data_IF_023384857561
#
_entry.id   IF_023384857561
#
_cell.length_a   1.000
_cell.length_b   1.000
_cell.length_c   1.000
_cell.angle_alpha   90.00
_cell.angle_beta   90.00
_cell.angle_gamma   90.00
#
_symmetry.space_group_name_H-M   'P 1'
#
loop_
_entity.id
_entity.type
_entity.pdbx_description
1 polymer ?
#
# COMPACT_ATOMS: atom_id res chain seq x y z
N UNK A 1 -49.43 73.89 17.68
CA UNK A 1 -48.23 73.46 17.62
C UNK A 1 -47.19 72.10 18.21
N UNK A 2 -47.53 71.15 17.42
CA UNK A 2 -47.58 69.51 17.51
C UNK A 2 -45.80 69.23 16.82
N UNK A 3 -45.07 68.65 17.64
CA UNK A 3 -43.52 68.44 17.07
C UNK A 3 -43.69 67.02 17.05
N UNK A 4 -43.96 66.41 16.01
CA UNK A 4 -43.67 64.69 15.63
C UNK A 4 -41.91 64.27 15.85
N UNK A 5 -41.88 63.64 16.56
CA UNK A 5 -40.43 62.87 16.34
C UNK A 5 -40.60 61.50 15.78
N UNK A 6 -40.33 61.40 14.87
CA UNK A 6 -39.97 60.06 14.07
C UNK A 6 -38.60 59.82 14.35
N UNK A 7 -38.75 58.18 15.17
CA UNK A 7 -38.09 57.07 15.55
C UNK A 7 -37.95 56.05 14.37
N UNK A 8 -36.28 56.02 14.02
CA UNK A 8 -35.72 55.09 13.20
C UNK A 8 -35.74 53.65 13.22
N UNK A 9 -36.12 52.24 13.60
CA UNK A 9 -35.72 51.55 13.54
C UNK A 9 -34.10 50.99 13.61
N UNK A 10 -33.61 50.44 14.20
CA UNK A 10 -32.15 49.76 14.06
C UNK A 10 -32.27 48.96 13.44
N UNK A 11 -32.14 48.43 12.71
CA UNK A 11 -32.07 46.77 11.91
C UNK A 11 -30.63 45.85 12.65
N UNK A 12 -30.37 45.58 13.61
CA UNK A 12 -29.67 44.54 13.84
C UNK A 12 -29.73 43.35 12.84
N UNK A 13 -29.08 43.86 12.00
CA UNK A 13 -28.57 42.40 11.20
C UNK A 13 -27.37 41.46 12.02
N UNK A 14 -28.35 40.14 12.52
CA UNK A 14 -27.72 39.56 13.27
C UNK A 14 -26.65 38.30 12.29
N UNK A 15 -25.88 38.79 11.85
CA UNK A 15 -24.40 37.81 11.23
C UNK A 15 -24.47 36.74 11.43
N UNK A 16 -25.45 35.28 11.31
CA UNK A 16 -24.56 33.70 11.63
C UNK A 16 -23.64 33.81 10.57
N UNK A 17 -22.37 33.40 11.49
CA UNK A 17 -21.12 33.06 11.45
C UNK A 17 -21.57 31.05 11.54
N UNK A 18 -21.74 30.64 10.24
CA UNK A 18 -21.94 29.13 9.95
C UNK A 18 -20.33 28.83 9.92
N UNK A 19 -19.96 28.53 11.17
CA UNK A 19 -18.61 27.42 11.40
C UNK A 19 -18.47 26.62 10.75
N UNK A 20 -18.36 26.13 9.57
CA UNK A 20 -18.57 24.76 8.98
C UNK A 20 -16.97 24.36 9.73
N UNK A 21 -17.48 23.42 10.60
CA UNK A 21 -16.37 22.38 11.07
C UNK A 21 -15.91 21.32 10.15
N UNK A 22 -14.78 21.96 9.81
CA UNK A 22 -13.62 20.48 8.79
C UNK A 22 -13.67 19.48 9.51
N UNK A 23 -14.69 18.51 9.24
CA UNK A 23 -14.11 17.00 9.66
C UNK A 23 -13.00 16.57 9.40
N UNK A 24 -12.32 16.89 10.09
CA UNK A 24 -10.77 16.13 9.53
C UNK A 24 -11.00 14.55 9.55
N UNK A 25 -11.37 14.10 8.72
CA UNK A 25 -11.33 12.67 8.86
C UNK A 25 -9.91 12.08 9.59
N UNK A 26 -10.16 10.98 10.48
CA UNK A 26 -8.65 10.76 11.22
C UNK A 26 -8.18 9.67 10.37
N UNK A 27 -7.12 9.67 9.83
CA UNK A 27 -6.39 9.08 8.72
C UNK A 27 -6.28 8.01 10.05
N UNK A 28 -6.39 6.80 9.20
CA UNK A 28 -6.16 5.07 10.43
C UNK A 28 -4.76 4.86 9.95
N UNK A 29 -4.48 4.98 11.25
CA UNK A 29 -2.70 3.72 11.29
C UNK A 29 -2.92 2.66 10.05
N UNK A 30 -1.96 2.13 9.35
CA UNK A 30 -2.14 0.61 8.60
C UNK A 30 -0.80 0.35 8.39
N UNK A 31 0.22 0.91 9.22
CA UNK A 31 1.97 -0.41 8.93
C UNK A 31 2.46 1.00 8.63
N UNK A 32 3.59 0.38 8.24
CA UNK A 32 5.19 1.62 9.37
C UNK A 32 5.93 1.15 7.77
N UNK A 33 7.32 1.83 7.95
CA UNK A 33 8.59 1.75 7.17
C UNK A 33 9.32 0.79 7.80
N UNK A 34 9.48 -0.41 7.40
CA UNK A 34 10.40 -1.37 7.82
C UNK A 34 11.70 -1.72 7.00
N UNK A 35 12.45 -1.32 6.29
CA UNK A 35 13.25 -0.49 5.37
C UNK A 35 14.33 0.05 6.66
N UNK A 36 15.33 -0.32 6.82
CA UNK A 36 16.45 0.12 7.83
C UNK A 36 17.43 1.05 6.84
N UNK A 37 17.67 1.19 5.83
CA UNK A 37 18.51 2.26 5.15
C UNK A 37 17.88 3.20 4.49
N UNK A 38 17.86 4.19 4.57
CA UNK A 38 16.97 5.47 3.77
C UNK A 38 17.33 5.63 2.25
N UNK A 39 16.37 5.38 1.79
CA UNK A 39 16.78 5.31 0.17
C UNK A 39 16.02 6.46 -0.59
N UNK A 40 15.60 7.61 -0.03
CA UNK A 40 14.70 8.63 -0.67
C UNK A 40 13.39 8.63 -0.55
N UNK A 41 12.80 7.75 -0.13
CA UNK A 41 11.34 7.38 0.17
C UNK A 41 11.11 8.94 0.66
N UNK A 42 9.84 8.91 0.06
CA UNK A 42 8.65 9.79 0.69
C UNK A 42 7.16 9.45 1.35
N UNK A 43 6.59 10.09 1.93
CA UNK A 43 5.04 9.79 2.22
C UNK A 43 4.22 11.49 2.07
N UNK A 44 3.40 11.31 1.11
CA UNK A 44 2.15 12.18 1.43
C UNK A 44 0.84 11.98 1.93
N UNK A 45 0.61 12.38 3.06
CA UNK A 45 -1.36 12.45 3.19
C UNK A 45 -2.32 13.06 2.33
N UNK A 46 -3.19 12.39 2.20
CA UNK A 46 -4.25 13.30 1.24
C UNK A 46 -4.11 14.53 1.10
N UNK A 47 -4.12 15.50 0.16
CA UNK A 47 -3.95 16.61 0.55
C UNK A 47 -2.91 17.21 1.52
N UNK A 48 -1.86 16.66 1.60
CA UNK A 48 -0.96 17.02 2.19
C UNK A 48 0.40 17.03 1.57
N UNK A 49 1.06 17.60 2.14
CA UNK A 49 3.04 17.73 1.25
C UNK A 49 3.74 16.42 1.61
N UNK A 50 4.49 16.48 0.59
CA UNK A 50 5.23 14.95 0.78
C UNK A 50 6.51 15.14 1.62
N UNK A 51 7.07 14.04 2.60
CA UNK A 51 7.94 14.35 3.76
C UNK A 51 8.30 12.92 3.52
N UNK A 52 10.33 12.81 4.16
CA UNK A 52 10.74 11.59 4.04
C UNK A 52 10.03 10.99 4.66
N UNK A 53 10.01 9.35 4.23
CA UNK A 53 9.87 8.40 4.99
C UNK A 53 11.33 7.63 5.69
N UNK A 54 11.57 8.04 6.99
CA UNK A 54 12.43 7.03 7.20
C UNK A 54 12.01 5.56 8.42
N UNK A 55 12.95 4.73 8.69
CA UNK A 55 12.62 3.61 9.57
C UNK A 55 11.84 3.86 10.27
N UNK A 56 11.05 2.98 10.43
CA UNK A 56 9.91 3.12 12.06
C UNK A 56 9.14 3.97 11.84
N UNK A 57 9.00 4.98 10.48
CA UNK A 57 7.92 5.92 10.55
C UNK A 57 6.64 5.40 10.12
N UNK A 58 5.24 5.79 10.43
CA UNK A 58 3.97 4.98 10.52
C UNK A 58 3.67 5.61 9.11
N UNK A 59 2.68 4.67 8.27
CA UNK A 59 1.59 4.95 7.20
C UNK A 59 0.81 4.91 7.52
N UNK A 60 -0.11 5.65 6.57
CA UNK A 60 -1.72 5.88 7.10
C UNK A 60 -2.70 5.53 5.78
N UNK A 61 -3.76 5.42 6.13
CA UNK A 61 -4.82 5.19 5.00
C UNK A 61 -4.58 6.53 3.99
N UNK A 62 -4.53 6.39 2.54
CA UNK A 62 -5.16 7.72 1.89
C UNK A 62 -3.70 8.25 1.53
N UNK A 63 -2.63 7.31 1.88
CA UNK A 63 -0.95 8.08 2.31
C UNK A 63 -0.41 7.95 0.51
N UNK A 64 0.06 8.78 -0.23
CA UNK A 64 1.07 8.63 -1.15
C UNK A 64 2.07 8.06 -0.76
N UNK A 65 2.97 6.95 -1.13
CA UNK A 65 4.24 6.85 -0.97
C UNK A 65 4.88 6.75 -2.36
N UNK A 66 6.47 7.47 -2.25
CA UNK A 66 7.10 7.35 -3.38
C UNK A 66 8.31 7.36 -3.34
N UNK A 67 8.91 6.81 -4.29
CA UNK A 67 10.59 6.61 -4.36
C UNK A 67 11.07 7.23 -5.84
N UNK A 68 12.37 7.85 -5.65
CA UNK A 68 12.90 8.39 -6.39
C UNK A 68 13.59 7.27 -7.50
N UNK A 69 14.67 7.85 -8.09
CA UNK A 69 15.41 6.99 -8.99
C UNK A 69 16.51 6.46 -7.73
N UNK A 70 16.98 5.04 -8.24
CA UNK A 70 17.59 4.42 -7.37
C UNK A 70 17.33 4.19 -5.90
N UNK A 71 16.24 4.95 -5.61
CA UNK A 71 14.93 4.88 -4.44
C UNK A 71 14.92 3.49 -4.14
N UNK A 72 14.78 2.95 -2.79
CA UNK A 72 13.65 1.90 -2.18
C UNK A 72 13.16 2.33 -0.98
N UNK A 73 11.86 1.53 -0.94
CA UNK A 73 11.78 1.22 0.45
C UNK A 73 10.72 0.58 0.82
N UNK A 74 10.30 -0.28 1.90
CA UNK A 74 9.82 -1.47 2.12
C UNK A 74 8.72 -1.17 3.19
N UNK A 75 7.24 -1.10 3.38
CA UNK A 75 6.16 -0.79 4.32
C UNK A 75 5.92 -2.49 4.98
N UNK A 76 5.24 -2.49 6.03
CA UNK A 76 5.08 -3.63 6.74
C UNK A 76 3.58 -3.58 6.66
N UNK A 77 2.87 -3.88 6.57
CA UNK A 77 0.73 -3.48 7.08
C UNK A 77 0.64 -4.58 8.51
N UNK A 78 -0.38 -4.27 9.12
CA UNK A 78 -0.64 -4.71 10.19
C UNK A 78 -0.96 -5.97 10.79
N UNK A 79 -1.40 -6.95 9.26
CA UNK A 79 -1.58 -8.31 9.14
C UNK A 79 -0.23 -8.74 8.44
N UNK A 80 0.80 -8.01 8.58
CA UNK A 80 2.22 -8.84 8.27
C UNK A 80 2.63 -8.75 6.73
N UNK A 81 1.86 -8.24 6.01
CA UNK A 81 1.52 -7.69 4.34
C UNK A 81 3.05 -6.84 4.12
N UNK A 82 3.55 -7.48 2.93
CA UNK A 82 4.74 -6.41 2.88
C UNK A 82 4.54 -5.90 1.42
N UNK A 83 4.80 -4.47 1.44
CA UNK A 83 5.47 -3.58 0.22
C UNK A 83 6.36 -3.37 0.01
N UNK A 84 6.96 -3.65 -0.78
CA UNK A 84 8.41 -3.41 -1.51
C UNK A 84 8.01 -2.41 -2.61
N UNK A 85 8.92 -0.96 -2.57
CA UNK A 85 8.98 -0.36 -3.33
C UNK A 85 9.81 -0.32 -3.90
N UNK A 86 10.59 -0.56 -5.50
CA UNK A 86 11.54 -0.32 -6.11
C UNK A 86 12.06 1.20 -6.67
N UNK A 87 12.96 1.41 -7.59
CA UNK A 87 13.04 2.60 -8.25
C UNK A 87 12.09 3.10 -8.50
N UNK A 88 11.58 4.53 -9.16
CA UNK A 88 11.04 5.26 -9.38
C UNK A 88 9.60 5.17 -9.48
N UNK A 89 9.05 4.71 -8.21
CA UNK A 89 8.00 3.87 -7.89
C UNK A 89 7.11 5.42 -7.36
N UNK A 90 5.46 4.73 -7.18
CA UNK A 90 4.20 5.79 -6.42
C UNK A 90 3.27 4.69 -6.34
N UNK A 91 3.30 4.83 -5.21
CA UNK A 91 1.48 4.00 -4.69
C UNK A 91 0.71 4.85 -3.51
N UNK A 92 -0.24 4.65 -3.79
CA UNK A 92 -1.35 5.10 -3.02
C UNK A 92 -1.70 3.87 -2.13
N UNK A 93 -1.82 4.39 -0.85
CA UNK A 93 -2.70 3.28 0.22
C UNK A 93 -3.80 3.73 0.50
N UNK A 94 -5.20 3.38 -0.44
CA UNK A 94 -6.39 3.61 -0.31
C UNK A 94 -6.73 3.55 0.88
N UNK A 95 -6.96 2.56 1.30
CA UNK A 95 -7.61 1.90 2.61
C UNK A 95 -6.48 0.71 3.28
N UNK A 96 -6.59 0.32 4.77
CA UNK A 96 -5.95 -0.76 4.95
C UNK A 96 -6.97 -1.33 6.48
N UNK A 97 -7.90 -2.52 6.69
CA UNK A 97 -8.41 -3.01 7.59
C UNK A 97 -8.27 -3.72 7.93
N UNK A 98 -7.42 -4.49 9.33
CA UNK A 98 -7.55 -5.33 9.58
C UNK A 98 -7.97 -5.86 10.90
N UNK A 99 -8.70 -7.00 11.62
CA UNK A 99 -9.02 -7.61 12.55
C UNK A 99 -8.04 -8.86 13.02
N UNK A 100 -6.96 -8.42 13.94
CA UNK A 100 -6.43 -9.29 14.24
C UNK A 100 -6.94 -10.89 15.22
N UNK A 101 -7.98 -10.42 15.75
CA UNK A 101 -8.89 -11.31 16.41
C UNK A 101 -9.33 -12.48 15.30
N UNK A 102 -10.32 -12.15 14.33
CA UNK A 102 -10.47 -12.97 12.96
C UNK A 102 -9.86 -13.25 11.95
N UNK A 103 -8.64 -12.25 11.79
CA UNK A 103 -7.60 -12.24 10.97
C UNK A 103 -8.19 -12.01 9.89
N UNK A 104 -9.08 -11.34 9.25
CA UNK A 104 -10.20 -10.84 8.78
C UNK A 104 -9.74 -9.35 8.00
N UNK A 105 -10.20 -8.96 6.88
CA UNK A 105 -9.61 -7.66 6.64
C UNK A 105 -10.10 -6.90 5.25
N UNK A 106 -10.02 -5.85 5.13
CA UNK A 106 -10.76 -5.16 3.67
C UNK A 106 -9.30 -4.08 3.03
N UNK A 107 -8.52 -4.34 2.04
CA UNK A 107 -7.44 -3.21 1.67
C UNK A 107 -7.59 -3.06 -0.33
N UNK A 108 -7.35 -1.59 -0.31
CA UNK A 108 -7.11 -1.01 -1.34
C UNK A 108 -5.84 -0.61 -1.94
N UNK A 109 -5.26 -0.71 -2.62
CA UNK A 109 -3.98 -0.05 -3.40
C UNK A 109 -3.77 0.31 -4.60
N UNK A 110 -3.60 1.33 -4.60
CA UNK A 110 -3.42 1.75 -6.22
C UNK A 110 -2.45 2.01 -6.44
N UNK A 111 -1.25 1.31 -7.30
CA UNK A 111 -0.12 1.60 -8.20
C UNK A 111 -0.37 1.86 -9.68
N UNK A 112 0.49 3.60 -9.45
CA UNK A 112 0.56 4.44 -10.43
C UNK A 112 1.77 3.98 -11.54
N UNK A 113 2.98 3.88 -10.65
CA UNK A 113 4.11 3.63 -11.76
C UNK A 113 5.08 3.40 -10.91
N UNK A 114 6.16 2.10 -11.69
CA UNK A 114 7.54 1.68 -10.58
C UNK A 114 7.53 0.16 -10.35
N UNK A 115 8.09 -0.28 -9.72
CA UNK A 115 8.67 -1.68 -9.18
C UNK A 115 8.00 -1.98 -8.27
N UNK A 116 7.29 -2.93 -8.00
CA UNK A 116 6.54 -3.63 -6.49
C UNK A 116 7.11 -4.94 -6.91
N UNK A 117 7.29 -5.34 -5.19
CA UNK A 117 6.68 -6.62 -4.62
C UNK A 117 5.74 -6.38 -3.84
N UNK A 118 4.89 -7.29 -3.82
CA UNK A 118 3.75 -7.59 -2.32
C UNK A 118 3.93 -9.06 -2.10
N UNK A 119 3.97 -9.40 -0.84
CA UNK A 119 4.10 -10.67 0.40
C UNK A 119 2.62 -10.68 0.99
N UNK A 120 1.60 -11.09 0.49
CA UNK A 120 0.75 -11.16 1.59
C UNK A 120 1.19 -11.96 2.81
N UNK A 121 0.27 -10.98 3.76
CA UNK A 121 0.54 -11.10 5.47
C UNK A 121 -0.83 -12.42 5.55
N UNK A 122 -1.24 -11.81 6.59
CA UNK A 122 -2.08 -12.69 7.47
C UNK A 122 -3.73 -12.75 7.32
N UNK A 123 -4.31 -11.62 6.56
CA UNK A 123 -5.44 -11.83 6.15
C UNK A 123 -5.78 -12.91 5.46
N UNK A 124 -7.34 -13.32 6.08
CA UNK A 124 -7.42 -14.89 5.29
C UNK A 124 -8.46 -14.77 4.09
N UNK A 125 -9.41 -13.60 4.33
CA UNK A 125 -10.61 -13.26 3.32
C UNK A 125 -9.73 -12.75 2.32
N UNK A 126 -8.76 -13.00 1.46
CA UNK A 126 -7.95 -12.26 0.68
C UNK A 126 -8.42 -11.45 -0.58
N UNK A 127 -9.61 -12.39 -0.95
CA UNK A 127 -10.66 -11.64 -1.90
C UNK A 127 -11.17 -10.38 -1.63
N UNK A 128 -10.44 -10.06 -0.39
CA UNK A 128 -11.20 -8.18 -0.24
C UNK A 128 -9.67 -7.28 -0.16
N UNK A 129 -8.56 -8.16 -1.19
CA UNK A 129 -7.35 -7.27 -0.97
C UNK A 129 -7.42 -7.21 -2.60
N UNK A 130 -7.61 -5.59 -2.34
CA UNK A 130 -7.85 -5.00 -3.95
C UNK A 130 -6.75 -4.45 -4.76
N UNK A 131 -5.76 -4.84 -5.86
CA UNK A 131 -4.79 -4.26 -5.84
C UNK A 131 -5.24 -3.43 -7.67
N UNK A 132 -4.81 -2.13 -7.73
CA UNK A 132 -5.17 -1.14 -8.67
C UNK A 132 -4.15 -1.06 -9.78
N UNK A 133 -3.95 -0.77 -11.00
CA UNK A 133 -2.99 -0.45 -11.68
C UNK A 133 -3.74 0.64 -12.94
N UNK A 134 -3.40 1.24 -13.97
CA UNK A 134 -3.99 2.07 -14.77
C UNK A 134 -4.68 1.01 -15.84
N UNK A 135 -4.09 -0.19 -15.52
CA UNK A 135 -4.40 -1.31 -17.26
C UNK A 135 -4.71 -2.17 -16.33
N UNK A 136 -5.00 -2.69 -15.08
CA UNK A 136 -5.60 -3.76 -14.20
C UNK A 136 -5.86 -3.69 -12.94
N UNK A 137 -7.19 -4.64 -12.68
CA UNK A 137 -7.76 -4.74 -11.36
C UNK A 137 -6.99 -6.03 -11.02
N UNK A 138 -6.15 -6.35 -9.58
CA UNK A 138 -5.51 -7.64 -9.33
C UNK A 138 -6.60 -8.29 -8.35
N UNK A 139 -7.03 -9.22 -8.19
CA UNK A 139 -7.48 -10.20 -7.05
C UNK A 139 -6.12 -11.01 -6.26
N UNK A 140 -6.27 -11.06 -5.41
CA UNK A 140 -4.58 -11.93 -4.65
C UNK A 140 -5.76 -13.50 -3.61
N UNK A 141 -4.91 -14.46 -4.04
CA UNK A 141 -4.95 -15.57 -3.50
C UNK A 141 -3.51 -16.13 -3.09
N UNK A 142 -3.09 -15.53 -1.46
CA UNK A 142 -2.14 -15.79 -1.26
C UNK A 142 -0.53 -15.85 -1.76
N UNK A 143 -0.48 -14.66 -2.46
CA UNK A 143 0.71 -14.83 -2.72
C UNK A 143 1.92 -13.78 -2.51
N UNK A 144 3.32 -14.16 -3.33
CA UNK A 144 4.52 -13.38 -3.21
C UNK A 144 4.24 -13.00 -5.22
N UNK A 145 4.24 -11.83 -5.57
CA UNK A 145 4.18 -11.23 -6.75
C UNK A 145 4.97 -10.10 -6.67
N UNK A 146 5.84 -10.17 -8.30
CA UNK A 146 6.09 -9.05 -8.73
C UNK A 146 5.25 -8.57 -9.70
N UNK A 147 4.97 -6.70 -9.76
CA UNK A 147 3.99 -5.97 -10.22
C UNK A 147 4.99 -4.55 -10.76
N UNK A 148 5.16 -4.23 -12.02
CA UNK A 148 5.41 -3.64 -12.83
C UNK A 148 4.69 -2.87 -13.63
N UNK A 149 5.00 -1.37 -13.06
CA UNK A 149 3.71 -0.60 -14.02
C UNK A 149 4.55 0.90 -14.68
N UNK A 150 4.21 0.61 -15.81
CA UNK A 150 4.90 2.09 -16.86
C UNK A 150 3.86 2.59 -18.04
N UNK A 151 4.26 2.94 -18.78
CA UNK A 151 3.60 3.34 -20.08
C UNK A 151 3.29 2.48 -20.98
N UNK A 152 4.27 1.65 -20.55
CA UNK A 152 3.48 -0.11 -21.66
C UNK A 152 2.36 -0.92 -21.00
N UNK A 153 1.94 -0.32 -20.31
CA UNK A 153 1.38 -1.41 -19.00
C UNK A 153 1.91 -1.85 -18.33
N UNK A 154 0.81 -2.91 -17.43
CA UNK A 154 1.18 -3.67 -16.50
C UNK A 154 1.89 -5.17 -16.54
N UNK A 155 3.06 -5.25 -15.59
CA UNK A 155 3.13 -6.42 -15.90
C UNK A 155 3.36 -7.60 -14.21
N UNK A 156 2.78 -8.68 -14.47
CA UNK A 156 2.51 -9.18 -12.93
C UNK A 156 3.22 -10.50 -13.34
N UNK A 157 3.81 -10.81 -12.52
CA UNK A 157 4.96 -12.22 -12.22
C UNK A 157 4.38 -12.84 -11.10
N UNK A 158 4.16 -13.95 -11.10
CA UNK A 158 3.86 -14.67 -9.79
C UNK A 158 5.06 -15.36 -9.15
N UNK A 159 5.59 -15.36 -8.20
CA UNK A 159 6.43 -16.16 -7.29
C UNK A 159 5.90 -17.61 -6.95
N UNK A 160 4.70 -17.05 -5.75
CA UNK A 160 4.12 -18.35 -5.13
C UNK A 160 2.36 -17.51 -5.11
N UNK A 161 1.56 -18.44 -4.72
CA UNK A 161 0.06 -18.16 -4.82
C UNK A 161 0.03 -18.33 -6.42
N UNK A 162 -1.30 -17.24 -6.48
CA UNK A 162 -2.28 -17.15 -7.56
C UNK A 162 -2.91 -15.53 -7.54
N UNK A 163 -2.80 -15.10 -8.71
CA UNK A 163 -2.66 -13.97 -9.12
C UNK A 163 -4.11 -13.81 -10.39
N UNK A 164 -5.57 -13.46 -9.74
CA UNK A 164 -6.56 -12.78 -10.58
C UNK A 164 -6.46 -11.62 -11.25
N UNK A 165 -6.46 -11.68 -12.55
CA UNK A 165 -5.76 -10.20 -13.52
C UNK A 165 -7.83 -9.90 -13.83
N UNK A 166 -7.84 -8.71 -13.64
CA UNK A 166 -8.72 -8.14 -14.57
C UNK A 166 -8.24 -7.08 -15.59
N UNK A 167 -8.49 -7.36 -16.74
CA UNK A 167 -7.65 -6.09 -17.79
C UNK A 167 -8.63 -4.79 -17.67
N UNK A 168 -8.22 -3.79 -18.16
CA UNK A 168 -9.36 -2.34 -18.41
C UNK A 168 -10.03 -2.76 -19.74
N UNK A 169 -11.00 -1.58 -19.80
CA UNK A 169 -11.91 -1.96 -21.00
C UNK A 169 -12.85 -2.77 -21.17
N UNK A 170 -12.94 -3.57 -20.11
CA UNK A 170 -14.60 -3.92 -19.58
C UNK A 170 -15.06 -5.17 -20.58
N UNK A 171 -14.28 -5.68 -21.29
CA UNK A 171 -14.64 -6.64 -22.20
C UNK A 171 -13.85 -8.04 -22.08
N UNK A 172 -12.18 -7.69 -21.44
CA UNK A 172 -11.75 -8.54 -21.49
C UNK A 172 -12.18 -10.05 -20.27
N UNK A 173 -11.95 -11.31 -20.70
CA UNK A 173 -11.74 -12.41 -19.53
C UNK A 173 -11.02 -11.72 -18.75
N UNK A 174 -11.45 -12.14 -17.77
CA UNK A 174 -10.04 -12.56 -16.43
C UNK A 174 -9.27 -13.33 -16.63
N UNK A 175 -8.12 -13.14 -16.33
CA UNK A 175 -7.03 -14.19 -16.37
C UNK A 175 -6.29 -14.48 -15.13
N UNK A 176 -6.21 -15.78 -14.65
CA UNK A 176 -4.95 -16.68 -13.59
C UNK A 176 -3.82 -16.68 -13.73
N UNK A 177 -3.22 -15.94 -13.00
CA UNK A 177 -1.57 -16.28 -13.46
C UNK A 177 -1.23 -17.09 -12.58
N UNK A 178 -0.48 -17.70 -12.50
CA UNK A 178 -0.11 -18.67 -11.89
C UNK A 178 1.25 -19.01 -11.39
N UNK A 179 2.34 -19.53 -10.31
CA UNK A 179 3.48 -19.25 -9.81
C UNK A 179 4.16 -20.15 -11.28
N UNK A 180 5.65 -18.86 -11.80
CA UNK A 180 6.36 -19.33 -12.71
C UNK A 180 5.72 -18.69 -13.86
N UNK A 181 4.53 -18.29 -14.28
CA UNK A 181 3.75 -17.34 -15.31
C UNK A 181 4.29 -15.59 -14.95
N UNK A 182 4.49 -15.20 -15.99
CA UNK A 182 4.57 -13.64 -16.09
C UNK A 182 3.41 -13.11 -17.07
N UNK A 183 2.58 -12.17 -17.00
CA UNK A 183 2.21 -11.83 -17.98
C UNK A 183 2.02 -9.94 -18.04
N UNK A 184 1.80 -9.89 -19.09
CA UNK A 184 1.80 -8.15 -19.38
C UNK A 184 0.21 -7.26 -20.23
N UNK A 185 -0.22 -6.87 -19.28
CA UNK A 185 -1.25 -6.16 -19.79
C UNK A 185 -0.64 -4.90 -20.37
N UNK A 186 -1.27 -4.90 -21.33
CA UNK A 186 -0.25 -3.62 -22.45
C UNK A 186 -1.90 -2.49 -22.01
N UNK A 187 -1.15 -0.62 -22.49
CA UNK A 187 -1.79 0.45 -22.30
C UNK A 187 -3.26 0.08 -23.10
N UNK A 188 -3.44 -0.50 -23.99
CA UNK A 188 -4.34 -0.74 -24.86
C UNK A 188 -5.08 -2.12 -24.06
N UNK A 189 -5.23 -2.58 -23.19
CA UNK A 189 -5.97 -3.46 -22.40
C UNK A 189 -5.69 -5.07 -22.84
N UNK A 190 -4.84 -5.47 -23.40
CA UNK A 190 -4.07 -6.62 -23.85
C UNK A 190 -3.50 -7.31 -23.26
N UNK A 191 -4.05 -8.67 -23.23
CA UNK A 191 -3.38 -9.38 -22.42
C UNK A 191 -2.23 -10.54 -23.03
N UNK A 192 -1.35 -10.41 -22.66
CA UNK A 192 0.06 -11.13 -23.32
C UNK A 192 1.13 -12.18 -22.00
N UNK A 193 1.32 -13.31 -22.27
CA UNK A 193 2.10 -13.91 -21.39
C UNK A 193 3.34 -13.23 -22.33
N UNK A 194 4.55 -13.18 -21.22
CA UNK A 194 5.97 -12.70 -21.33
C UNK A 194 6.92 -13.59 -20.71
N UNK A 195 8.11 -14.10 -21.57
CA UNK A 195 9.06 -14.57 -20.69
C UNK A 195 9.50 -14.40 -19.58
N UNK A 196 10.33 -14.93 -18.32
CA UNK A 196 10.10 -14.40 -16.99
C UNK A 196 11.64 -13.75 -17.22
N UNK A 197 12.48 -13.87 -18.59
CA UNK A 197 14.32 -13.42 -18.78
C UNK A 197 13.30 -12.12 -19.07
N UNK A 198 12.33 -11.69 -19.58
CA UNK A 198 11.96 -10.27 -19.85
C UNK A 198 11.38 -8.93 -19.06
N UNK A 199 10.95 -9.80 -17.77
CA UNK A 199 10.46 -9.33 -16.85
C UNK A 199 11.21 -8.15 -16.02
N UNK A 200 11.25 -7.09 -16.19
CA UNK A 200 12.69 -6.30 -15.68
C UNK A 200 12.35 -7.10 -13.91
N UNK A 201 14.08 -6.45 -13.58
CA UNK A 201 15.10 -6.66 -12.35
C UNK A 201 15.00 -5.14 -12.02
N UNK A 202 14.67 -4.92 -10.36
CA UNK A 202 15.18 -3.92 -9.73
C UNK A 202 15.86 -4.55 -8.11
N UNK A 203 16.76 -4.22 -7.53
CA UNK A 203 17.54 -4.65 -6.53
C UNK A 203 16.84 -4.20 -5.13
N UNK A 204 15.69 -3.53 -5.39
CA UNK A 204 14.92 -2.74 -4.03
C UNK A 204 14.02 -3.48 -4.35
N UNK A 205 13.63 -4.35 -5.28
CA UNK A 205 12.90 -5.26 -5.00
C UNK A 205 13.15 -6.90 -4.73
N UNK A 206 14.27 -6.99 -5.73
CA UNK A 206 14.39 -8.03 -5.81
C UNK A 206 15.63 -9.01 -4.84
N UNK A 207 16.44 -8.10 -4.08
CA UNK A 207 16.80 -8.22 -2.74
C UNK A 207 16.21 -9.16 -1.59
N UNK A 208 15.11 -9.23 -1.61
CA UNK A 208 14.09 -9.49 -0.38
C UNK A 208 13.95 -11.44 -0.78
N UNK A 209 14.74 -12.41 -0.34
CA UNK A 209 14.64 -13.78 -0.39
C UNK A 209 13.72 -14.13 1.11
N UNK A 210 12.64 -15.14 0.95
CA UNK A 210 11.84 -15.85 2.45
C UNK A 210 12.31 -14.81 3.28
N UNK A 211 11.36 -13.78 4.01
CA UNK A 211 11.35 -13.49 5.30
C UNK A 211 12.56 -13.53 5.83
N UNK A 212 14.09 -12.50 5.65
CA UNK A 212 15.43 -12.33 6.60
C UNK A 212 14.68 -11.61 7.68
N UNK A 213 14.38 -11.96 8.64
CA UNK A 213 13.93 -10.83 9.82
C UNK A 213 12.99 -11.62 10.53
N UNK A 214 12.09 -12.74 10.52
CA UNK A 214 11.49 -13.70 11.46
C UNK A 214 12.78 -13.47 13.01
N UNK A 215 12.95 -12.89 13.67
CA UNK A 215 13.70 -12.95 15.16
C UNK A 215 13.24 -14.98 15.22
N UNK A 216 14.50 -15.88 15.00
CA UNK A 216 14.98 -17.10 15.19
C UNK A 216 13.77 -17.31 16.60
N UNK A 217 12.96 -18.08 16.77
CA UNK A 217 12.22 -18.45 18.20
C UNK A 217 14.13 -19.23 18.49
N UNK A 218 14.30 -18.95 18.99
CA UNK A 218 16.02 -19.92 19.26
C UNK A 218 15.40 -20.45 20.62
N UNK A 219 15.03 -21.45 20.54
CA UNK A 219 14.67 -22.41 21.63
C UNK A 219 15.92 -22.42 22.91
N UNK A 220 15.25 -21.06 24.18
CA UNK A 220 15.67 -20.80 25.02
C UNK A 220 16.35 -22.32 25.99
N UNK A 221 17.50 -22.72 25.92
CA UNK A 221 17.98 -23.65 26.65
C UNK A 221 17.59 -23.12 27.77
N UNK A 222 17.80 -24.61 29.11
CA UNK A 222 17.68 -24.33 30.20
C UNK A 222 18.59 -24.42 30.86
N UNK A 223 18.65 -23.45 32.01
CA UNK A 223 19.87 -22.82 32.44
C UNK A 223 20.20 -24.23 33.10
N UNK A 224 21.56 -24.74 32.76
CA UNK A 224 22.35 -25.54 32.98
C UNK A 224 22.43 -25.34 34.48
N UNK A 225 21.81 -26.83 35.25
CA UNK A 225 22.53 -26.55 36.76
C UNK A 225 23.66 -27.05 36.98
N UNK A 226 24.35 -26.11 37.52
CA UNK A 226 25.84 -26.14 38.27
C UNK A 226 25.92 -26.80 39.39
N UNK A 227 26.38 -27.90 39.11
CA UNK A 227 26.55 -29.17 40.47
C UNK A 227 27.32 -28.89 40.64
N UNK A 228 27.38 -28.70 42.13
CA UNK A 228 28.06 -28.43 43.29
C UNK A 228 29.12 -29.93 43.43
N UNK A 229 30.01 -30.03 43.71
CA UNK A 229 30.33 -31.03 43.73
C UNK A 229 31.36 -30.52 45.26
N UNK A 230 31.38 -30.55 46.09
CA UNK A 230 32.19 -30.86 47.50
C UNK A 230 33.01 -31.79 47.89
#
# INVERSE_FOLDING_TARGET
MSLLSRGLPICTALAMILGGSAAFAETALIGGVSQKDFKGATGAPAGGSASPLYFANNVYSGETVATPDAGATRLTFQDLTELHLGSNSTVVLDHFIYDPTTRTGDAAISFSKGIFRFVTGDIQNKSNVKLTTPTTSLTIRGTNFKLIVNDAGTIVEVKEGHVEIKPCGGTAETRLVSPGEAVQVTASCNVKSIALGDVPTDPGTDAGGPRDGSPGHEPHAPPGRSGANG
#
